data_IF_400410342281
#
_entry.id   IF_400410342281
#
_cell.length_a   1.000
_cell.length_b   1.000
_cell.length_c   1.000
_cell.angle_alpha   90.00
_cell.angle_beta   90.00
_cell.angle_gamma   90.00
#
_symmetry.space_group_name_H-M   'P 1'
#
loop_
_entity.id
_entity.type
_entity.pdbx_description
1 polymer ?
#
# COMPACT_ATOMS: atom_id res chain seq x y z
N UNK A 1 -8.59 30.16 -10.64
CA UNK A 1 -7.48 29.64 -9.89
C UNK A 1 -8.50 28.05 -9.15
N UNK A 2 -8.39 26.81 -9.38
CA UNK A 2 -9.08 26.10 -8.95
C UNK A 2 -8.71 25.79 -7.53
N UNK A 3 -9.46 25.57 -6.67
CA UNK A 3 -8.68 25.38 -5.32
C UNK A 3 -7.83 24.13 -5.38
N UNK A 4 -6.78 24.26 -4.35
CA UNK A 4 -5.53 23.24 -4.62
C UNK A 4 -6.28 21.81 -3.34
N UNK A 5 -7.85 22.25 -3.04
CA UNK A 5 -7.85 21.00 -2.45
C UNK A 5 -8.92 20.34 -3.40
N UNK A 6 -9.60 20.95 -4.46
CA UNK A 6 -9.90 19.54 -4.83
C UNK A 6 -9.59 18.76 -5.70
N UNK A 7 -8.05 18.98 -6.00
CA UNK A 7 -7.22 18.32 -6.78
C UNK A 7 -6.23 17.45 -6.41
N UNK A 8 -6.78 16.90 -4.88
CA UNK A 8 -5.86 16.19 -4.04
C UNK A 8 -6.46 15.21 -3.56
N UNK A 9 -6.09 14.26 -2.63
CA UNK A 9 -6.31 12.93 -2.39
C UNK A 9 -5.21 12.23 -1.39
N UNK A 10 -5.88 11.68 0.08
CA UNK A 10 -4.68 10.88 0.79
C UNK A 10 -4.93 9.48 0.81
N UNK A 11 -4.09 8.94 0.70
CA UNK A 11 -3.21 7.40 0.35
C UNK A 11 -3.02 6.82 1.42
N UNK A 12 -3.60 5.43 1.99
CA UNK A 12 -2.95 4.93 3.30
C UNK A 12 -2.42 3.79 2.45
N UNK A 13 -1.16 2.97 3.05
CA UNK A 13 -0.48 1.72 2.99
C UNK A 13 -0.68 1.11 4.62
N UNK A 14 -1.22 -0.11 4.76
CA UNK A 14 -0.61 -1.15 6.05
C UNK A 14 -0.99 -2.56 5.92
N UNK A 15 0.48 -2.49 6.34
CA UNK A 15 0.35 -4.51 6.85
C UNK A 15 -0.25 -4.62 8.10
N UNK A 16 -0.96 -5.26 8.13
CA UNK A 16 -1.92 -5.47 9.43
C UNK A 16 -0.96 -6.50 10.59
N UNK A 17 -0.39 -7.23 9.34
CA UNK A 17 0.01 -8.13 10.51
C UNK A 17 -0.26 -9.52 10.86
N UNK A 18 -1.40 -10.36 10.03
CA UNK A 18 -2.50 -11.55 10.16
C UNK A 18 -3.14 -11.65 11.24
N UNK A 19 -3.74 -10.70 11.68
CA UNK A 19 -4.06 -10.54 13.36
C UNK A 19 -3.73 -10.16 14.02
N UNK A 20 -2.45 -9.42 14.06
CA UNK A 20 -1.24 -8.54 14.91
C UNK A 20 -2.16 -7.37 15.46
N UNK A 21 -2.90 -6.57 14.54
CA UNK A 21 -3.86 -5.48 14.38
C UNK A 21 -4.79 -6.40 15.23
N UNK A 22 -5.32 -5.71 15.93
CA UNK A 22 -6.89 -5.87 17.18
C UNK A 22 -7.99 -5.47 16.04
N UNK A 23 -9.21 -6.07 15.72
CA UNK A 23 -10.18 -5.36 14.99
C UNK A 23 -10.77 -3.91 15.87
N UNK A 24 -10.82 -3.46 16.76
CA UNK A 24 -10.97 -2.25 17.37
C UNK A 24 -10.15 -1.58 17.48
N UNK A 25 -8.48 -1.90 17.13
CA UNK A 25 -7.54 -1.08 16.59
C UNK A 25 -7.11 -0.70 15.37
N UNK A 26 -7.90 -1.59 14.75
CA UNK A 26 -8.14 -0.80 13.56
C UNK A 26 -9.26 -0.04 13.08
N UNK A 27 -10.24 -0.33 13.97
CA UNK A 27 -11.30 0.68 13.87
C UNK A 27 -10.92 1.77 14.15
N UNK A 28 -10.24 1.79 15.25
CA UNK A 28 -10.11 3.77 15.98
C UNK A 28 -9.08 3.78 15.27
N UNK A 29 -7.79 3.24 14.64
CA UNK A 29 -7.06 3.52 13.02
C UNK A 29 -7.43 4.60 12.05
N UNK A 30 -8.75 3.43 11.79
CA UNK A 30 -9.27 4.18 10.27
C UNK A 30 -9.91 5.00 10.35
N UNK A 31 -10.99 5.01 11.91
CA UNK A 31 -11.75 6.43 11.97
C UNK A 31 -10.43 7.60 12.41
N UNK A 32 -9.09 7.71 13.03
CA UNK A 32 -8.70 8.96 13.55
C UNK A 32 -7.39 8.99 12.63
N UNK A 33 -7.61 8.54 11.14
CA UNK A 33 -6.71 8.23 10.00
C UNK A 33 -7.12 8.61 8.98
N UNK A 34 -8.00 9.78 9.12
CA UNK A 34 -8.37 10.14 7.54
C UNK A 34 -7.61 9.95 6.08
N UNK A 35 -7.72 9.07 5.78
CA UNK A 35 -7.63 8.67 4.21
C UNK A 35 -8.71 8.63 3.15
N UNK A 36 -8.21 8.88 1.77
CA UNK A 36 -9.46 8.96 1.14
C UNK A 36 -9.52 7.60 0.30
N UNK A 37 -8.42 6.91 0.18
CA UNK A 37 -8.04 4.97 -0.17
C UNK A 37 -7.60 5.05 0.78
N UNK A 38 -7.50 3.52 1.35
CA UNK A 38 -6.68 2.74 1.98
C UNK A 38 -6.39 1.12 1.63
N UNK A 39 -5.37 0.31 1.18
CA UNK A 39 -4.59 -0.48 0.91
C UNK A 39 -4.23 -1.31 2.00
N UNK A 40 -4.89 -2.77 2.32
CA UNK A 40 -4.44 -3.35 3.26
C UNK A 40 -3.61 -4.46 2.70
N UNK A 41 -2.61 -4.86 3.66
CA UNK A 41 -2.43 -6.50 3.40
C UNK A 41 -2.39 -7.41 4.69
N UNK A 42 -2.16 -8.61 4.39
CA UNK A 42 -2.14 -9.78 5.40
C UNK A 42 -3.56 -9.77 6.30
N UNK A 43 -4.62 -9.14 5.78
CA UNK A 43 -5.98 -9.29 6.13
C UNK A 43 -6.65 -10.45 7.11
N UNK A 44 -7.62 -10.68 7.92
CA UNK A 44 -7.45 -11.72 8.54
C UNK A 44 -9.11 -11.69 8.27
N UNK A 45 -10.42 -12.72 8.64
CA UNK A 45 -11.65 -12.53 8.26
C UNK A 45 -12.12 -11.82 9.47
N UNK A 46 -11.39 -12.09 10.68
CA UNK A 46 -12.09 -10.88 12.18
C UNK A 46 -12.05 -9.42 11.69
N UNK A 47 -10.25 -9.42 10.93
CA UNK A 47 -9.85 -7.73 11.01
C UNK A 47 -11.04 -7.13 9.45
N UNK A 48 -11.45 -8.47 9.11
CA UNK A 48 -12.59 -7.48 7.85
C UNK A 48 -13.69 -7.39 8.27
N UNK A 49 -14.58 -7.98 8.96
CA UNK A 49 -15.73 -7.71 10.16
C UNK A 49 -16.15 -5.78 10.36
N UNK A 50 -14.51 -5.58 10.78
CA UNK A 50 -14.53 -4.12 10.99
C UNK A 50 -14.92 -3.02 9.64
N UNK A 51 -14.48 -3.81 8.55
CA UNK A 51 -14.97 -2.91 7.16
C UNK A 51 -16.29 -2.48 7.36
N UNK A 52 -17.44 -3.35 7.57
CA UNK A 52 -18.81 -3.00 7.45
C UNK A 52 -19.06 -1.60 8.70
N UNK A 53 -18.38 -1.82 9.60
CA UNK A 53 -18.82 -0.70 10.45
C UNK A 53 -18.26 0.67 9.58
N UNK A 54 -17.12 0.35 9.19
CA UNK A 54 -16.56 1.52 8.33
C UNK A 54 -16.85 1.85 7.05
N UNK A 55 -18.42 1.65 6.68
CA UNK A 55 -19.25 1.93 5.18
C UNK A 55 -19.69 3.12 5.36
N UNK A 56 -19.60 3.88 6.44
CA UNK A 56 -20.13 5.40 6.80
C UNK A 56 -18.51 6.40 6.00
N UNK A 57 -17.92 5.93 6.31
CA UNK A 57 -16.33 6.89 6.16
C UNK A 57 -15.70 5.94 4.57
N UNK A 58 -15.93 4.62 4.38
CA UNK A 58 -15.75 4.05 3.44
C UNK A 58 -16.91 3.41 2.27
N UNK A 59 -17.56 3.69 1.96
CA UNK A 59 -18.72 3.32 1.38
C UNK A 59 -18.32 2.19 0.22
N UNK A 60 -17.05 2.19 -0.47
CA UNK A 60 -16.73 1.32 -1.39
C UNK A 60 -15.78 0.60 -0.76
N UNK A 61 -16.03 -0.44 -1.08
CA UNK A 61 -14.54 -2.40 -0.74
C UNK A 61 -14.32 -2.31 -1.42
N UNK A 62 -13.51 -2.94 -1.57
CA UNK A 62 -12.93 -4.43 -1.97
C UNK A 62 -12.17 -5.56 -1.63
N UNK A 63 -12.58 -6.88 -0.92
CA UNK A 63 -11.62 -7.38 -0.14
C UNK A 63 -11.77 -8.44 -0.48
N UNK A 64 -10.48 -9.40 -0.53
CA UNK A 64 -9.94 -10.94 -1.39
C UNK A 64 -9.11 -11.40 -0.19
N UNK A 65 -9.58 -12.72 0.09
CA UNK A 65 -8.64 -14.27 0.73
C UNK A 65 -9.06 -13.46 2.77
N UNK A 66 -7.85 -14.04 2.76
CA UNK A 66 -7.96 -13.98 4.41
C UNK A 66 -6.68 -14.35 4.84
N UNK A 67 -6.14 -13.95 5.69
CA UNK A 67 -4.78 -14.16 6.57
C UNK A 67 -3.54 -13.40 5.69
N UNK A 68 -2.71 -14.38 5.39
CA UNK A 68 -1.52 -13.64 5.02
C UNK A 68 -1.72 -13.05 3.60
N UNK A 69 -2.19 -13.60 2.79
CA UNK A 69 -2.21 -13.98 1.47
C UNK A 69 -3.74 -12.43 0.99
N UNK A 70 -4.38 -12.19 2.26
CA UNK A 70 -5.76 -11.30 2.28
C UNK A 70 -5.22 -10.16 1.71
N UNK A 71 -6.16 -9.14 1.26
CA UNK A 71 -6.04 -7.81 0.88
C UNK A 71 -7.19 -6.87 1.30
N UNK A 72 -7.35 -5.88 1.19
CA UNK A 72 -8.13 -4.82 1.11
C UNK A 72 -8.21 -3.41 0.45
N UNK A 73 -8.91 -2.86 -0.22
CA UNK A 73 -8.93 -1.62 -0.92
C UNK A 73 -10.57 -0.70 -0.19
N UNK A 74 -10.42 -0.02 1.07
CA UNK A 74 -10.91 0.88 1.11
C UNK A 74 -11.23 1.85 0.36
N UNK A 75 -12.21 2.54 0.26
CA UNK A 75 -12.49 3.59 -0.40
C UNK A 75 -13.62 4.87 -0.26
N UNK A 76 -13.26 6.31 -0.09
CA UNK A 76 -14.55 7.13 0.11
C UNK A 76 -14.66 7.35 -1.11
N UNK A 77 -14.17 6.88 -2.39
CA UNK A 77 -14.59 6.75 -3.68
C UNK A 77 -15.41 5.51 -4.20
N UNK A 78 -15.90 5.76 -5.33
CA UNK A 78 -16.75 4.70 -6.43
C UNK A 78 -15.76 3.53 -6.81
N UNK A 79 -15.66 2.69 -6.40
CA UNK A 79 -14.75 1.26 -7.16
C UNK A 79 -15.34 0.60 -7.73
N UNK A 80 -14.48 0.15 -9.21
CA UNK A 80 -15.28 -0.76 -9.66
C UNK A 80 -13.82 -1.45 -10.74
N UNK A 81 -14.16 -2.75 -11.53
CA UNK A 81 -12.82 -3.36 -12.09
C UNK A 81 -12.45 -3.92 -10.89
N UNK A 82 -12.86 -4.26 -10.22
CA UNK A 82 -12.19 -5.11 -9.27
C UNK A 82 -11.70 -6.65 -9.55
N UNK A 83 -10.08 -6.95 -9.38
CA UNK A 83 -10.07 -8.25 -9.56
C UNK A 83 -8.55 -8.62 -8.95
N UNK A 84 -8.43 -10.21 -8.85
CA UNK A 84 -7.61 -10.37 -8.01
C UNK A 84 -6.33 -10.75 -9.01
N UNK A 85 -4.89 -10.54 -8.73
CA UNK A 85 -4.13 -10.83 -9.95
C UNK A 85 -3.05 -11.90 -9.42
N UNK A 86 -3.16 -12.98 -10.18
CA UNK A 86 -2.32 -14.33 -9.50
C UNK A 86 -0.56 -14.10 -10.42
N UNK A 87 -0.28 -13.10 -9.79
CA UNK A 87 0.94 -12.69 -10.66
C UNK A 87 1.97 -13.42 -9.77
N UNK A 88 2.01 -14.18 -8.71
CA UNK A 88 2.74 -15.17 -7.55
C UNK A 88 1.63 -16.48 -6.89
N UNK A 89 2.01 -17.66 -7.34
CA UNK A 89 0.81 -18.57 -6.68
C UNK A 89 0.66 -18.22 -5.45
N UNK A 90 -0.79 -18.37 -4.89
CA UNK A 90 -1.24 -18.22 -3.64
C UNK A 90 -1.36 -17.33 -2.54
N UNK A 91 -0.63 -16.14 -3.55
CA UNK A 91 -0.40 -14.80 -3.09
C UNK A 91 -0.59 -13.79 -4.19
N UNK A 92 -1.99 -13.79 -4.33
CA UNK A 92 -2.58 -12.83 -5.35
C UNK A 92 -2.49 -11.36 -5.16
N UNK A 93 -2.21 -10.56 -5.52
CA UNK A 93 -2.36 -9.03 -5.49
C UNK A 93 -3.89 -8.32 -5.88
N UNK A 94 -4.29 -7.50 -5.70
CA UNK A 94 -5.53 -6.74 -5.21
C UNK A 94 -5.59 -5.81 -6.25
N UNK A 95 -6.10 -5.59 -7.62
CA UNK A 95 -6.47 -4.68 -8.70
C UNK A 95 -7.78 -3.81 -8.38
N UNK A 96 -7.83 -2.46 -8.22
CA UNK A 96 -9.43 -1.92 -8.94
C UNK A 96 -9.25 -0.62 -8.81
N UNK A 97 -10.15 0.04 -9.84
CA UNK A 97 -10.06 0.93 -10.31
C UNK A 97 -11.26 2.09 -9.68
N UNK A 98 -10.83 2.99 -8.85
CA UNK A 98 -11.19 4.45 -8.65
C UNK A 98 -11.50 5.34 -9.11
N UNK A 99 -12.83 5.77 -9.09
CA UNK A 99 -13.26 7.51 -9.86
C UNK A 99 -13.17 8.16 -9.19
N UNK A 100 -12.26 9.14 -8.88
CA UNK A 100 -11.86 10.33 -8.32
C UNK A 100 -12.05 11.96 -9.18
N UNK A 101 -13.30 12.35 -8.83
CA UNK A 101 -13.17 13.94 -9.93
C UNK A 101 -13.90 13.42 -11.32
N UNK A 102 -14.48 12.62 -11.96
CA UNK A 102 -14.69 12.01 -13.01
C UNK A 102 -13.38 11.66 -13.54
N UNK A 103 -12.00 11.02 -12.71
CA UNK A 103 -10.89 10.35 -13.55
C UNK A 103 -10.85 9.32 -12.64
N UNK A 104 -10.42 8.41 -13.41
CA UNK A 104 -9.87 7.07 -13.09
C UNK A 104 -8.96 6.96 -12.54
N UNK A 105 -8.48 6.11 -11.66
CA UNK A 105 -7.06 5.94 -10.92
C UNK A 105 -7.23 4.34 -11.05
N UNK A 106 -6.19 3.63 -11.34
CA UNK A 106 -5.76 2.27 -10.98
C UNK A 106 -5.01 1.67 -9.51
N UNK A 107 -5.62 1.26 -8.74
CA UNK A 107 -5.19 0.88 -7.23
C UNK A 107 -4.89 -0.56 -7.34
N UNK A 108 -3.65 -0.56 -7.00
CA UNK A 108 -2.91 -1.59 -6.80
C UNK A 108 -2.48 -1.63 -5.02
N UNK A 109 -3.11 -2.67 -4.66
CA UNK A 109 -2.39 -3.62 -3.60
C UNK A 109 -1.47 -4.31 -3.50
N UNK A 110 -0.49 -4.69 -2.94
CA UNK A 110 0.43 -5.61 -3.29
C UNK A 110 1.47 -6.12 -2.17
N UNK A 111 1.30 -7.50 -1.58
CA UNK A 111 2.18 -8.00 -0.89
C UNK A 111 3.16 -9.17 -1.53
N UNK A 112 4.32 -8.69 -2.10
CA UNK A 112 5.35 -9.71 -2.37
C UNK A 112 6.35 -10.63 -1.64
N UNK A 113 6.49 -11.90 -1.79
CA UNK A 113 7.83 -12.20 -0.62
C UNK A 113 8.46 -12.11 -0.56
N UNK A 114 8.90 -11.92 1.12
CA UNK A 114 10.13 -11.80 1.49
C UNK A 114 11.30 -12.42 1.12
N UNK A 115 12.81 -11.72 1.11
CA UNK A 115 13.72 -12.46 0.57
C UNK A 115 14.31 -13.51 1.66
N UNK A 116 15.30 -14.27 0.81
CA UNK A 116 15.64 -15.09 1.98
C UNK A 116 17.30 -14.45 1.89
N UNK A 117 17.58 -15.21 3.45
CA UNK A 117 19.03 -14.64 3.40
C UNK A 117 19.70 -16.36 3.48
N UNK A 118 20.61 -15.98 2.39
CA UNK A 118 21.45 -17.29 2.14
C UNK A 118 22.79 -16.96 2.30
N UNK A 119 24.03 -18.00 2.07
CA UNK A 119 25.48 -17.53 2.68
C UNK A 119 25.88 -16.54 1.69
N UNK A 120 25.47 -16.15 0.32
CA UNK A 120 26.01 -15.34 -0.43
C UNK A 120 25.57 -13.96 -0.26
N UNK A 121 24.08 -13.68 0.98
CA UNK A 121 23.58 -12.46 1.07
C UNK A 121 21.77 -12.07 1.10
N UNK A 122 21.33 -12.00 0.85
CA UNK A 122 19.66 -11.14 0.64
C UNK A 122 19.40 -11.75 -0.62
N UNK A 123 18.36 -12.85 -0.86
CA UNK A 123 17.92 -12.76 -2.22
C UNK A 123 16.67 -12.99 -2.50
N UNK A 124 15.84 -12.32 -3.31
CA UNK A 124 14.55 -12.58 -4.09
C UNK A 124 14.33 -13.88 -4.47
N UNK A 125 13.08 -14.87 -4.38
CA UNK A 125 13.36 -15.99 -5.47
C UNK A 125 12.78 -15.11 -7.36
N UNK A 126 13.23 -15.77 -8.04
CA UNK A 126 13.04 -15.26 -9.39
C UNK A 126 11.32 -14.68 -9.62
N UNK A 127 10.64 -16.04 -9.12
CA UNK A 127 9.05 -15.52 -9.08
C UNK A 127 8.44 -14.43 -8.62
N UNK A 128 9.46 -14.04 -7.41
CA UNK A 128 8.61 -12.70 -7.04
C UNK A 128 9.71 -11.26 -7.28
N UNK A 129 10.34 -11.68 -7.93
CA UNK A 129 11.23 -10.47 -8.72
C UNK A 129 10.38 -10.33 -10.09
N UNK A 130 9.66 -11.31 -10.78
CA UNK A 130 8.72 -10.95 -11.87
C UNK A 130 7.97 -10.75 -11.45
N UNK A 131 7.01 -10.81 -10.60
CA UNK A 131 5.94 -10.32 -9.48
C UNK A 131 6.04 -8.83 -9.82
N UNK A 132 7.12 -8.50 -9.01
CA UNK A 132 7.63 -6.77 -8.83
C UNK A 132 7.24 -6.34 -9.71
N UNK A 133 8.01 -6.78 -11.25
CA UNK A 133 8.22 -6.53 -12.55
C UNK A 133 6.92 -6.34 -13.07
N UNK A 134 6.36 -7.33 -13.27
CA UNK A 134 4.86 -7.23 -13.57
C UNK A 134 3.94 -6.03 -13.05
N UNK A 135 3.76 -6.18 -11.77
CA UNK A 135 3.22 -5.06 -11.09
C UNK A 135 3.92 -3.77 -11.59
N UNK A 136 4.90 -3.49 -11.76
CA UNK A 136 5.52 -2.15 -11.87
C UNK A 136 5.22 -2.09 -13.66
N UNK A 137 5.18 -3.16 -14.59
CA UNK A 137 4.29 -2.79 -15.33
C UNK A 137 3.00 -2.59 -16.06
N UNK A 138 2.23 -3.11 -15.27
CA UNK A 138 0.62 -2.46 -14.77
C UNK A 138 0.34 -1.66 -14.58
N UNK A 139 1.23 -0.72 -13.42
CA UNK A 139 0.86 0.15 -12.60
C UNK A 139 1.49 1.49 -13.81
N UNK A 140 2.36 1.14 -14.85
CA UNK A 140 2.77 2.16 -15.52
C UNK A 140 2.29 2.42 -16.88
N UNK A 141 1.97 1.41 -17.13
CA UNK A 141 1.14 1.31 -18.68
C UNK A 141 -0.50 1.76 -18.02
N UNK A 142 -0.97 1.81 -16.69
CA UNK A 142 -2.50 1.91 -16.41
C UNK A 142 -3.37 3.21 -16.93
N UNK A 143 -1.98 4.57 -17.10
CA UNK A 143 -2.57 6.08 -16.58
C UNK A 143 -2.14 6.55 -15.44
N UNK A 144 -3.27 6.97 -15.03
CA UNK A 144 -3.14 7.13 -13.63
C UNK A 144 -2.97 6.04 -12.90
N UNK A 145 -2.33 5.71 -11.59
CA UNK A 145 -1.93 4.71 -10.94
C UNK A 145 -1.24 4.81 -9.46
N UNK A 146 -2.18 4.53 -8.73
CA UNK A 146 -0.64 4.08 -7.61
C UNK A 146 -0.59 2.38 -7.05
N UNK A 147 0.35 2.01 -6.58
CA UNK A 147 0.64 0.71 -6.39
C UNK A 147 1.03 0.88 -4.87
N UNK A 148 0.37 0.43 -3.54
CA UNK A 148 0.86 0.70 -2.63
C UNK A 148 0.79 -1.07 -2.22
N UNK A 149 1.70 -1.38 -0.57
CA UNK A 149 1.91 -2.31 -0.09
C UNK A 149 3.11 -2.30 0.92
N UNK A 150 3.30 -3.93 1.30
CA UNK A 150 4.37 -4.24 1.74
C UNK A 150 5.22 -5.47 0.70
N UNK A 151 6.24 -4.31 0.19
CA UNK A 151 6.89 -4.81 -1.09
C UNK A 151 8.06 -5.95 -0.09
N UNK A 152 8.31 -6.29 1.01
CA UNK A 152 9.35 -6.89 1.54
C UNK A 152 10.98 -6.23 0.99
N UNK A 153 10.92 -5.21 0.27
CA UNK A 153 12.30 -4.77 -0.10
C UNK A 153 12.69 -3.64 0.67
N UNK A 154 13.77 -2.85 -0.08
CA UNK A 154 14.50 -1.91 0.55
C UNK A 154 14.82 -1.15 -0.99
N UNK A 155 14.61 0.14 -0.50
CA UNK A 155 15.57 1.37 -1.64
C UNK A 155 16.91 1.07 -1.88
N UNK A 156 17.86 -0.32 -1.66
CA UNK A 156 19.19 -0.57 -2.33
C UNK A 156 19.00 -2.15 -3.27
N UNK A 157 17.68 -2.32 -3.00
CA UNK A 157 17.25 -3.73 -3.86
C UNK A 157 16.80 -2.98 -5.42
N UNK A 158 17.66 -4.21 -6.15
CA UNK A 158 17.60 -3.85 -7.25
C UNK A 158 16.42 -3.88 -8.09
N UNK A 159 14.88 -4.33 -7.58
CA UNK A 159 13.70 -4.16 -7.75
C UNK A 159 13.13 -2.92 -7.68
N UNK A 160 13.99 -2.19 -6.62
CA UNK A 160 13.51 -0.68 -6.18
C UNK A 160 13.89 0.37 -7.41
N UNK A 161 14.89 0.21 -7.90
CA UNK A 161 15.13 0.72 -9.03
C UNK A 161 14.81 0.37 -10.22
N UNK A 162 14.53 -0.86 -10.23
CA UNK A 162 13.39 -1.40 -12.07
C UNK A 162 12.29 -1.16 -11.63
N UNK A 163 11.66 -0.39 -10.24
CA UNK A 163 10.27 0.61 -10.36
C UNK A 163 10.63 1.63 -10.82
N UNK A 164 11.23 2.46 -10.40
CA UNK A 164 11.68 3.84 -10.66
C UNK A 164 12.45 4.29 -11.92
N UNK A 165 12.93 3.03 -12.69
CA UNK A 165 13.18 3.04 -14.44
C UNK A 165 11.88 2.82 -14.97
N UNK A 166 10.83 2.10 -14.76
CA UNK A 166 9.56 2.25 -15.37
C UNK A 166 8.36 3.85 -15.34
N UNK A 167 9.29 4.54 -14.61
CA UNK A 167 8.77 6.02 -14.44
C UNK A 167 7.49 6.13 -13.22
N UNK A 168 7.75 4.86 -12.34
CA UNK A 168 7.72 4.82 -10.75
C UNK A 168 8.19 6.24 -10.04
N UNK A 169 7.11 6.35 -9.30
CA UNK A 169 7.36 7.41 -8.13
C UNK A 169 7.37 6.83 -6.79
N UNK A 170 8.44 6.79 -6.04
CA UNK A 170 7.88 6.39 -4.58
C UNK A 170 7.85 7.64 -3.61
N UNK A 171 6.71 7.58 -3.34
CA UNK A 171 5.91 8.79 -2.69
C UNK A 171 6.73 9.42 -1.20
N UNK A 172 7.04 8.41 -0.90
CA UNK A 172 7.88 8.95 0.91
C UNK A 172 9.43 9.54 0.05
N UNK A 173 10.04 8.63 -0.63
CA UNK A 173 11.14 9.35 -1.28
C UNK A 173 11.44 10.79 -1.62
N UNK A 174 10.21 10.89 -2.67
CA UNK A 174 9.69 12.23 -3.56
C UNK A 174 9.18 13.39 -2.10
N UNK A 175 8.42 12.90 -1.38
CA UNK A 175 7.93 14.25 -0.48
C UNK A 175 7.85 13.95 1.22
N UNK A 176 8.69 12.39 1.95
CA UNK A 176 8.69 12.25 2.92
C UNK A 176 9.53 12.98 3.77
N UNK A 177 9.61 13.12 5.36
CA UNK A 177 10.93 13.46 5.93
C UNK A 177 11.20 12.67 7.42
N UNK A 178 12.48 12.31 6.99
CA UNK A 178 13.14 11.66 7.82
C UNK A 178 13.28 9.91 7.05
N UNK A 179 13.65 9.04 7.44
CA UNK A 179 14.27 7.32 7.17
C UNK A 179 12.66 7.06 6.18
N UNK A 180 11.44 7.18 6.84
CA UNK A 180 10.55 6.44 6.51
C UNK A 180 10.51 4.69 6.85
N UNK A 181 11.05 4.70 7.88
CA UNK A 181 11.55 2.79 8.57
C UNK A 181 10.10 2.17 8.58
N UNK A 182 9.57 1.22 8.18
CA UNK A 182 8.32 0.81 9.17
C UNK A 182 8.32 -0.67 9.28
N UNK A 183 9.43 -1.26 9.38
CA UNK A 183 9.61 -2.39 10.28
C UNK A 183 10.92 -2.12 11.27
N UNK A 184 10.99 -3.24 11.84
CA UNK A 184 10.05 -3.61 12.50
C UNK A 184 9.77 -3.06 14.04
N UNK A 185 8.50 -2.81 14.13
CA UNK A 185 7.98 -1.87 15.60
C UNK A 185 8.22 -2.77 16.83
N UNK A 186 7.61 -4.38 16.06
CA UNK A 186 7.81 -5.13 17.66
C UNK A 186 8.60 -6.39 17.10
N UNK A 187 9.45 -7.16 18.16
CA UNK A 187 9.66 -8.37 18.27
C UNK A 187 8.59 -9.29 19.30
N UNK A 188 7.81 -10.22 18.84
CA UNK A 188 7.05 -10.44 19.91
C UNK A 188 6.29 -9.58 20.80
N UNK A 189 6.65 -9.37 22.24
CA UNK A 189 6.09 -8.63 22.92
C UNK A 189 7.14 -7.17 23.21
N UNK A 190 7.95 -7.11 22.50
CA UNK A 190 9.07 -6.16 22.81
C UNK A 190 8.76 -5.29 21.52
N UNK A 191 8.49 -3.61 21.83
CA UNK A 191 8.49 -2.56 20.98
C UNK A 191 10.14 -2.47 20.63
N UNK A 192 10.57 -2.09 19.54
CA UNK A 192 11.33 -1.59 18.75
C UNK A 192 11.51 -0.42 17.87
N UNK A 193 12.77 0.32 17.73
CA UNK A 193 12.35 1.04 17.02
C UNK A 193 12.87 0.79 15.32
N UNK A 194 12.02 0.88 14.41
CA UNK A 194 12.08 0.39 13.18
C UNK A 194 13.38 1.01 12.46
N UNK A 195 13.93 0.16 11.48
CA UNK A 195 14.94 0.24 10.98
C UNK A 195 15.19 -0.02 9.41
N UNK A 196 13.87 -0.97 9.05
CA UNK A 196 13.93 -1.27 7.03
C UNK A 196 12.85 -0.08 6.91
N UNK A 197 12.76 0.52 5.56
CA UNK A 197 11.52 0.56 5.14
C UNK A 197 11.02 -0.80 3.88
N UNK A 198 10.05 -1.08 4.18
CA UNK A 198 9.66 -2.29 2.88
C UNK A 198 8.20 -2.02 2.52
N UNK A 199 7.31 -1.26 3.13
CA UNK A 199 6.15 -0.39 2.52
C UNK A 199 6.31 1.05 2.01
N UNK A 200 5.52 0.76 0.63
CA UNK A 200 5.36 1.84 0.09
C UNK A 200 4.14 2.32 -0.94
N UNK A 201 4.30 3.62 -0.91
CA UNK A 201 3.34 3.85 -2.27
C UNK A 201 4.16 4.28 -3.15
N UNK A 202 3.67 4.00 -4.38
CA UNK A 202 4.04 4.27 -5.54
C UNK A 202 2.85 4.92 -6.43
N UNK A 203 3.34 5.95 -7.64
CA UNK A 203 2.45 6.28 -8.11
C UNK A 203 2.96 7.24 -9.92
N UNK A 204 2.06 6.71 -10.52
CA UNK A 204 2.98 6.88 -12.04
C UNK A 204 2.87 9.13 -11.85
N UNK A 205 3.36 8.74 -13.08
CA UNK A 205 3.64 10.23 -13.88
C UNK A 205 2.73 11.27 -13.89
N UNK A 206 1.29 10.98 -13.62
CA UNK A 206 -0.01 11.65 -14.41
C UNK A 206 -0.62 12.20 -12.64
N UNK A 207 0.61 11.98 -11.42
CA UNK A 207 -0.04 12.00 -10.39
C UNK A 207 1.62 12.50 -9.90
N UNK A 208 1.48 13.75 -8.45
CA UNK A 208 2.71 13.79 -8.02
C UNK A 208 2.45 14.01 -6.39
N UNK A 209 3.47 13.90 -5.56
CA UNK A 209 3.47 13.66 -4.25
C UNK A 209 3.87 15.29 -3.46
N UNK A 210 2.45 15.40 -2.71
CA UNK A 210 2.62 16.62 -1.70
C UNK A 210 3.45 16.50 -0.53
N UNK A 211 3.29 15.22 0.26
CA UNK A 211 3.41 15.12 0.99
C UNK A 211 3.39 13.74 1.27
N UNK A 212 4.55 13.24 2.56
CA UNK A 212 4.74 11.37 2.91
C UNK A 212 4.43 11.53 4.06
N UNK A 213 3.79 10.67 4.99
CA UNK A 213 4.76 10.49 6.57
C UNK A 213 4.02 8.66 6.63
N UNK A 214 4.93 8.48 8.14
CA UNK A 214 4.28 7.53 8.70
C UNK A 214 2.88 7.83 9.70
N UNK A 215 1.79 6.54 9.64
CA UNK A 215 1.00 7.03 10.53
C UNK A 215 1.11 6.29 12.18
N UNK A 216 0.24 6.34 12.94
CA UNK A 216 0.52 5.83 14.30
C UNK A 216 0.33 4.35 14.36
N UNK A 217 1.49 3.66 15.20
CA UNK A 217 1.25 2.61 15.44
C UNK A 217 -0.25 1.82 15.83
N UNK A 218 -0.69 0.90 15.34
CA UNK A 218 -1.97 0.33 15.57
C UNK A 218 -1.74 -1.35 16.34
N UNK A 219 -0.82 -1.87 16.23
CA UNK A 219 -0.25 -3.01 17.11
C UNK A 219 0.05 -4.13 15.69
N UNK A 220 0.16 -3.84 15.15
CA UNK A 220 1.14 -4.52 13.78
C UNK A 220 2.78 -4.49 14.00
N UNK A 221 3.41 -5.16 13.55
CA UNK A 221 4.85 -5.26 13.14
C UNK A 221 5.30 -4.33 12.19
N UNK A 222 4.09 -3.57 11.86
CA UNK A 222 4.40 -2.78 11.01
C UNK A 222 4.08 -1.29 11.24
N UNK A 223 4.53 -0.20 10.23
CA UNK A 223 3.88 1.36 10.41
C UNK A 223 3.14 1.36 9.19
N UNK A 224 2.08 2.06 9.33
CA UNK A 224 1.43 2.45 8.22
C UNK A 224 2.20 3.75 7.43
N UNK A 225 1.98 3.94 6.21
CA UNK A 225 2.46 4.33 5.74
C UNK A 225 1.64 5.43 4.91
N UNK A 226 1.30 6.74 4.67
CA UNK A 226 0.16 8.19 4.28
C UNK A 226 1.11 8.51 3.15
N UNK A 227 0.59 8.72 1.78
CA UNK A 227 0.60 9.90 1.32
C UNK A 227 -0.09 11.00 0.46
N UNK A 228 0.23 12.16 0.52
CA UNK A 228 -1.02 12.95 -0.20
C UNK A 228 -0.89 13.09 -1.91
N UNK A 229 -1.48 12.65 -2.62
CA UNK A 229 -1.38 13.23 -3.89
C UNK A 229 -2.29 13.92 -4.73
N UNK A 230 -1.81 14.78 -5.67
CA UNK A 230 -2.37 15.06 -6.32
C UNK A 230 -2.34 15.15 -7.86
N UNK A 231 -3.14 15.84 -8.57
CA UNK A 231 -3.55 14.84 -10.49
C UNK A 231 -2.44 16.04 -10.63
N UNK A 232 -1.59 15.51 -11.69
CA UNK A 232 -0.92 16.68 -12.36
C UNK A 232 -1.57 17.36 -13.69
N UNK A 233 -1.90 18.24 -14.12
CA UNK A 233 -2.42 18.72 -14.91
C UNK A 233 -1.91 18.74 -16.04
N UNK A 234 -2.14 18.33 -17.20
CA UNK A 234 -2.22 18.33 -18.65
C UNK A 234 -1.57 19.82 -19.23
#
# INVERSE_FOLDING_TARGET
>A
MRDIADNTFTVMSYNVGNGMVKPDCLANLLQETPADIVGLQEVTRGQAEVFDQMRSQYPYQAVFGAGIPGKAILSQYQISDTESLFLYPERPDLRAAVTIQNRRLMVFVAHPLPPRLHRNGIHFKTATVAQIARLGDLASTSGAAIMMGDFNMTDRHEQHAALVARGLTDAFRAAGKGSGFTLPVRWSRVRLRPFVRVDYIWHSSHLHTLAAWLGRDAGSDHIPVLAQLAWREN
#
